data_IF_663987204056
#
_entry.id   IF_663987204056
#
_cell.length_a   1.000
_cell.length_b   1.000
_cell.length_c   1.000
_cell.angle_alpha   90.00
_cell.angle_beta   90.00
_cell.angle_gamma   90.00
#
_symmetry.space_group_name_H-M   'P 1'
#
loop_
_entity.id
_entity.type
_entity.pdbx_description
1 polymer ?
#
# COMPACT_ATOMS: atom_id res chain seq x y z
N UNK A 1 14.33 -31.23 36.93
CA UNK A 1 14.02 -32.66 37.07
C UNK A 1 12.81 -32.70 36.28
N UNK A 2 12.93 -32.47 34.94
CA UNK A 2 11.69 -33.59 33.74
C UNK A 2 12.61 -33.70 32.40
N UNK A 3 12.80 -34.00 32.20
CA UNK A 3 13.63 -34.46 30.61
C UNK A 3 12.60 -34.80 30.05
N UNK A 4 11.82 -34.94 28.57
CA UNK A 4 10.95 -35.31 27.64
C UNK A 4 10.88 -34.97 26.65
N UNK A 5 11.46 -34.93 25.64
CA UNK A 5 11.12 -36.24 24.28
C UNK A 5 11.08 -35.11 22.97
N UNK A 6 11.94 -35.15 22.54
CA UNK A 6 12.12 -35.31 20.76
C UNK A 6 11.45 -36.56 20.16
N UNK A 7 10.44 -36.43 18.91
CA UNK A 7 9.71 -36.88 18.34
C UNK A 7 10.35 -36.01 16.89
N UNK A 8 11.12 -36.91 15.88
CA UNK A 8 11.28 -36.31 14.42
C UNK A 8 10.69 -37.51 14.15
N UNK A 9 9.68 -37.31 12.80
CA UNK A 9 9.41 -37.71 12.07
C UNK A 9 9.63 -37.14 10.45
N UNK A 10 10.40 -37.92 10.15
CA UNK A 10 10.52 -38.07 8.57
C UNK A 10 9.72 -38.43 7.89
N UNK A 11 9.26 -38.35 6.85
CA UNK A 11 8.77 -38.87 6.12
C UNK A 11 8.98 -38.32 4.34
N UNK A 12 9.69 -38.93 3.82
CA UNK A 12 10.02 -38.67 1.99
C UNK A 12 8.99 -39.47 1.42
N UNK A 13 8.44 -38.73 0.60
CA UNK A 13 7.80 -39.41 -0.62
C UNK A 13 8.03 -38.63 -1.95
N UNK A 14 9.18 -39.16 -3.22
CA UNK A 14 9.24 -38.88 -4.32
C UNK A 14 7.97 -39.24 -4.65
N UNK A 15 7.81 -38.37 -5.89
CA UNK A 15 6.80 -38.83 -7.04
C UNK A 15 7.04 -37.48 -8.18
N UNK A 16 8.31 -38.60 -9.22
CA UNK A 16 8.29 -37.68 -10.19
C UNK A 16 7.34 -38.34 -11.45
N UNK A 17 6.51 -36.99 -12.38
CA UNK A 17 6.31 -37.64 -13.18
C UNK A 17 5.97 -36.43 -14.72
N UNK A 18 6.62 -36.62 -15.55
CA UNK A 18 7.13 -36.34 -16.76
C UNK A 18 6.48 -36.06 -17.61
N UNK A 19 5.64 -35.43 -18.61
CA UNK A 19 5.16 -35.35 -19.90
C UNK A 19 5.32 -34.46 -20.91
N UNK A 20 5.15 -35.07 -22.14
CA UNK A 20 5.61 -33.86 -22.91
C UNK A 20 4.74 -33.94 -23.91
N UNK A 21 4.95 -32.62 -24.43
CA UNK A 21 4.71 -32.13 -26.23
C UNK A 21 3.51 -32.47 -26.60
N UNK A 22 3.32 -31.45 -27.86
CA UNK A 22 2.70 -31.59 -28.62
C UNK A 22 2.47 -29.82 -29.90
N UNK A 23 3.83 -30.15 -30.16
CA UNK A 23 4.13 -29.06 -31.42
C UNK A 23 3.10 -29.50 -32.45
N UNK A 24 1.77 -28.60 -33.21
CA UNK A 24 1.31 -28.41 -34.14
C UNK A 24 1.98 -27.17 -35.25
N UNK A 25 2.79 -27.96 -36.03
CA UNK A 25 2.78 -26.57 -37.22
C UNK A 25 1.67 -26.77 -38.46
N UNK A 26 1.13 -25.76 -38.89
CA UNK A 26 0.44 -26.11 -39.79
C UNK A 26 1.04 -24.91 -40.86
N UNK A 27 1.55 -24.97 -41.80
CA UNK A 27 1.76 -24.58 -43.15
C UNK A 27 0.81 -24.23 -43.95
N UNK A 28 0.43 -23.45 -44.70
CA UNK A 28 0.18 -23.71 -46.01
C UNK A 28 0.03 -22.49 -47.07
N UNK A 29 1.06 -22.41 -48.12
CA UNK A 29 1.48 -21.76 -48.87
C UNK A 29 -0.03 -21.47 -50.04
N UNK A 30 -0.24 -20.53 -50.85
CA UNK A 30 -0.72 -20.03 -51.82
C UNK A 30 -0.67 -18.53 -51.69
N UNK A 31 -0.46 -18.63 -53.58
CA UNK A 31 0.20 -16.58 -53.79
C UNK A 31 -0.73 -16.52 -54.54
N UNK A 32 -0.47 -15.09 -54.98
CA UNK A 32 -1.44 -14.06 -55.68
C UNK A 32 -0.96 -12.68 -55.39
N UNK A 33 -0.12 -12.53 -56.91
CA UNK A 33 0.56 -11.20 -57.27
C UNK A 33 -0.37 -9.90 -57.61
N UNK A 34 -0.14 -8.82 -57.01
CA UNK A 34 -0.30 -7.72 -57.77
C UNK A 34 -0.23 -6.41 -57.44
N UNK A 35 0.92 -5.33 -57.03
CA UNK A 35 0.88 -4.52 -57.53
C UNK A 35 0.57 -3.20 -57.40
N UNK A 36 0.91 -2.18 -56.58
CA UNK A 36 0.69 -0.80 -56.93
C UNK A 36 0.14 0.21 -56.33
N UNK A 37 0.78 1.28 -55.57
CA UNK A 37 0.81 2.63 -55.13
C UNK A 37 -0.02 3.02 -54.65
N UNK A 38 0.04 3.86 -53.28
CA UNK A 38 0.27 5.45 -53.19
C UNK A 38 0.83 5.25 -51.97
N UNK A 39 1.13 6.91 -51.40
CA UNK A 39 1.93 7.55 -50.51
C UNK A 39 0.23 7.95 -49.70
N UNK A 40 0.73 7.60 -48.37
CA UNK A 40 0.08 8.14 -47.21
C UNK A 40 0.43 8.11 -45.76
N UNK A 41 1.36 8.75 -46.08
CA UNK A 41 1.77 8.90 -43.99
C UNK A 41 0.73 9.17 -43.59
N UNK A 42 0.41 8.72 -42.48
CA UNK A 42 -0.30 8.74 -41.62
C UNK A 42 0.26 8.39 -40.19
N UNK A 43 1.18 9.21 -39.05
CA UNK A 43 1.50 9.04 -38.22
C UNK A 43 0.18 8.23 -36.74
N UNK A 44 0.48 7.02 -36.92
CA UNK A 44 -0.54 6.34 -36.05
C UNK A 44 -0.29 6.68 -34.54
N UNK A 45 -1.09 7.44 -34.00
CA UNK A 45 -0.82 7.98 -32.39
C UNK A 45 -0.68 6.45 -31.50
N UNK A 46 0.57 6.43 -30.62
CA UNK A 46 0.27 5.21 -30.26
C UNK A 46 -0.89 5.39 -29.22
N UNK A 47 -1.33 4.36 -29.48
CA UNK A 47 -2.37 3.61 -28.11
C UNK A 47 -2.30 3.59 -26.96
N UNK A 48 -2.45 4.55 -25.86
CA UNK A 48 -2.53 4.37 -24.78
C UNK A 48 -3.52 3.39 -24.76
N UNK A 49 -3.15 1.69 -23.97
CA UNK A 49 -3.42 0.79 -23.44
C UNK A 49 -4.51 1.32 -22.59
N UNK A 50 -5.83 2.21 -22.68
CA UNK A 50 -6.55 2.18 -21.73
C UNK A 50 -6.85 0.68 -21.23
N UNK A 51 -6.13 0.36 -20.02
CA UNK A 51 -6.28 -0.29 -19.04
C UNK A 51 -7.71 -0.21 -18.51
N UNK A 52 -8.72 -1.13 -18.69
CA UNK A 52 -10.06 -0.94 -18.08
C UNK A 52 -9.71 -1.29 -16.49
N UNK A 53 -9.94 0.50 -16.05
CA UNK A 53 -9.36 0.75 -14.67
C UNK A 53 -10.65 0.13 -13.86
N UNK A 54 -10.89 -0.92 -13.08
CA UNK A 54 -11.33 -1.07 -11.77
C UNK A 54 -11.27 -0.08 -11.31
N UNK A 55 -12.48 0.79 -10.64
CA UNK A 55 -12.60 1.76 -10.26
C UNK A 55 -12.08 2.05 -8.70
N UNK A 56 -11.69 0.71 -8.47
CA UNK A 56 -11.11 0.24 -6.90
C UNK A 56 -9.72 0.00 -7.09
N UNK A 57 -9.22 -0.08 -8.73
CA UNK A 57 -7.60 -0.49 -8.31
C UNK A 57 -6.59 0.56 -8.34
N UNK A 58 -7.09 1.73 -7.96
CA UNK A 58 -6.14 3.02 -7.99
C UNK A 58 -6.44 4.02 -6.83
N UNK A 59 -5.54 5.06 -6.22
CA UNK A 59 -5.58 5.72 -5.00
C UNK A 59 -6.81 6.57 -5.55
N UNK A 60 -7.69 6.48 -4.49
CA UNK A 60 -9.06 7.33 -4.31
C UNK A 60 -9.09 8.04 -3.29
N UNK A 61 -10.15 9.10 -3.49
CA UNK A 61 -10.46 10.25 -2.28
C UNK A 61 -10.38 11.43 -2.37
N UNK A 62 -10.81 12.83 -1.74
CA UNK A 62 -10.47 13.81 -2.38
C UNK A 62 -8.97 14.48 -2.13
N UNK A 63 -8.15 14.28 -1.08
CA UNK A 63 -7.47 14.80 -0.98
C UNK A 63 -6.10 14.00 -2.19
N UNK A 64 -6.66 13.02 -2.72
CA UNK A 64 -5.24 12.59 -3.44
C UNK A 64 -5.08 13.48 -4.77
N UNK A 65 -5.86 14.87 -4.84
CA UNK A 65 -5.41 15.84 -6.07
C UNK A 65 -4.47 16.93 -5.20
N UNK A 66 -4.22 16.77 -4.26
CA UNK A 66 -3.12 17.46 -3.25
C UNK A 66 -1.80 16.67 -3.13
N UNK A 67 -1.63 15.47 -3.88
CA UNK A 67 -0.55 14.74 -4.02
C UNK A 67 0.28 14.78 -5.21
N UNK A 68 1.66 15.30 -5.40
CA UNK A 68 1.93 15.81 -6.43
C UNK A 68 2.17 14.69 -7.83
N UNK A 69 1.72 15.64 -9.30
CA UNK A 69 1.44 14.80 -10.13
C UNK A 69 3.09 14.31 -10.98
N UNK A 70 4.13 14.78 -10.42
CA UNK A 70 4.96 14.39 -11.07
C UNK A 70 6.60 14.29 -9.89
N UNK A 71 7.39 13.75 -9.92
CA UNK A 71 8.49 13.12 -9.14
C UNK A 71 8.41 12.33 -7.83
N UNK A 72 9.16 12.14 -7.12
CA UNK A 72 8.94 11.65 -6.17
C UNK A 72 8.00 11.30 -4.95
N UNK A 73 7.70 12.48 -5.08
CA UNK A 73 6.22 12.40 -4.27
C UNK A 73 4.66 12.31 -4.47
N UNK A 74 5.00 11.94 -5.94
CA UNK A 74 3.99 11.59 -7.23
C UNK A 74 3.41 9.69 -6.45
N UNK A 75 2.46 9.73 -6.59
CA UNK A 75 1.88 7.82 -6.91
C UNK A 75 2.89 6.98 -7.68
N UNK A 76 3.28 7.24 -8.98
CA UNK A 76 4.41 6.86 -9.61
C UNK A 76 5.68 6.46 -8.84
N UNK A 77 6.34 7.90 -8.17
CA UNK A 77 7.11 8.08 -7.35
C UNK A 77 7.21 7.21 -6.02
N UNK A 78 6.37 7.48 -5.43
CA UNK A 78 5.81 6.62 -4.06
C UNK A 78 5.83 5.29 -4.04
N UNK A 79 5.60 4.82 -5.58
CA UNK A 79 5.02 3.57 -5.90
C UNK A 79 6.60 2.55 -6.09
N UNK A 80 7.53 3.35 -6.02
CA UNK A 80 8.69 2.87 -6.29
C UNK A 80 9.89 2.90 -5.07
N UNK A 81 9.82 3.39 -3.77
CA UNK A 81 9.85 3.92 -2.85
C UNK A 81 9.14 2.97 -1.49
N UNK A 82 10.56 2.57 -0.53
CA UNK A 82 9.73 1.88 0.53
C UNK A 82 9.11 2.64 1.58
N UNK A 83 7.86 2.62 2.37
CA UNK A 83 6.91 3.60 2.83
C UNK A 83 7.15 4.71 3.43
N UNK A 84 8.43 4.57 4.38
CA UNK A 84 8.96 5.74 5.53
C UNK A 84 9.45 6.84 4.22
N UNK A 85 10.69 6.01 2.96
CA UNK A 85 11.16 6.92 2.21
C UNK A 85 9.89 7.51 1.21
N UNK A 86 9.01 7.09 1.05
CA UNK A 86 7.92 7.49 0.13
C UNK A 86 7.23 8.49 0.54
N UNK A 87 7.08 8.66 2.13
CA UNK A 87 6.29 9.60 3.04
C UNK A 87 7.09 10.20 3.11
N UNK A 88 8.44 10.42 3.11
CA UNK A 88 8.96 11.81 3.41
C UNK A 88 9.41 12.94 2.10
N UNK A 89 8.65 11.50 0.70
CA UNK A 89 8.82 12.71 0.02
C UNK A 89 7.58 13.40 -0.72
N UNK A 90 6.70 13.56 0.04
CA UNK A 90 5.18 14.06 0.50
C UNK A 90 5.24 15.33 1.31
N UNK A 91 4.69 16.44 1.05
CA UNK A 91 4.96 17.60 1.97
C UNK A 91 3.49 17.35 2.83
N UNK A 92 2.46 16.70 2.76
CA UNK A 92 1.47 16.60 3.65
C UNK A 92 1.41 15.55 5.12
N UNK A 93 2.92 14.60 4.89
CA UNK A 93 2.92 13.80 5.69
C UNK A 93 4.17 14.45 7.03
N UNK A 94 5.05 15.26 6.29
CA UNK A 94 5.94 16.07 7.06
C UNK A 94 5.88 15.59 8.39
N UNK A 95 5.10 15.99 9.12
CA UNK A 95 4.74 15.98 10.55
C UNK A 95 4.92 14.39 10.70
N UNK A 96 4.34 13.61 10.13
CA UNK A 96 4.71 11.69 10.35
C UNK A 96 5.85 11.17 10.33
N UNK A 97 7.00 12.18 9.08
CA UNK A 97 7.77 11.53 8.95
C UNK A 97 8.86 11.81 10.40
N UNK A 98 9.12 13.71 10.58
CA UNK A 98 9.46 14.05 11.94
C UNK A 98 8.85 13.24 13.13
N UNK A 99 7.98 12.41 13.51
CA UNK A 99 7.81 11.44 14.26
C UNK A 99 8.20 9.98 14.55
N UNK A 100 8.12 9.24 12.53
CA UNK A 100 8.57 8.36 12.64
C UNK A 100 9.98 7.94 12.89
N UNK A 101 11.00 9.01 12.22
CA UNK A 101 12.37 9.57 12.70
C UNK A 101 12.96 9.76 14.40
N UNK A 102 11.83 10.28 14.74
CA UNK A 102 12.25 10.41 16.24
C UNK A 102 11.56 9.62 17.51
N UNK A 103 10.72 8.61 16.44
CA UNK A 103 10.51 7.18 17.28
C UNK A 103 11.87 6.03 16.91
N UNK A 104 12.55 6.04 15.63
CA UNK A 104 13.25 5.29 15.11
C UNK A 104 12.82 3.91 14.07
N UNK A 105 11.34 4.43 13.79
CA UNK A 105 11.00 3.51 13.47
C UNK A 105 11.23 3.34 11.41
N UNK A 106 12.18 4.62 11.02
CA UNK A 106 12.29 4.34 9.88
C UNK A 106 12.80 2.57 8.83
N UNK A 107 14.03 2.48 9.90
CA UNK A 107 14.17 0.83 8.99
C UNK A 107 12.87 -0.10 9.48
N UNK A 108 12.79 -0.06 10.47
CA UNK A 108 11.05 -1.27 10.33
C UNK A 108 10.00 -1.21 9.47
N UNK A 109 9.50 0.14 9.30
CA UNK A 109 8.90 0.30 8.43
C UNK A 109 8.80 0.18 6.86
N UNK A 110 10.34 0.42 6.35
CA UNK A 110 10.86 0.65 5.31
C UNK A 110 11.35 -1.20 5.19
N UNK A 111 11.34 -1.75 5.90
CA UNK A 111 12.01 -3.57 5.80
C UNK A 111 10.74 -4.43 5.75
N UNK A 112 9.74 -3.91 6.46
CA UNK A 112 8.24 -4.50 7.06
C UNK A 112 7.65 -4.62 5.00
N UNK A 113 7.27 -5.77 5.01
CA UNK A 113 6.41 -6.61 3.36
C UNK A 113 5.04 -6.66 4.08
N UNK A 114 4.14 -6.08 2.77
CA UNK A 114 3.17 -6.25 2.85
C UNK A 114 2.23 -5.80 4.08
N UNK A 115 2.52 -4.89 4.43
CA UNK A 115 1.80 -3.50 5.35
C UNK A 115 0.93 -2.88 4.78
N UNK A 116 0.19 -2.26 5.82
CA UNK A 116 -1.25 -1.21 5.47
C UNK A 116 -0.74 -0.56 6.20
N UNK A 117 -0.33 1.43 5.88
CA UNK A 117 -0.19 2.26 6.57
C UNK A 117 -1.41 3.20 6.67
N UNK A 118 -1.97 3.72 7.94
CA UNK A 118 -2.48 4.94 8.03
C UNK A 118 -2.05 6.17 8.42
N UNK A 119 -1.77 7.11 7.08
CA UNK A 119 -0.97 7.62 7.42
C UNK A 119 -1.50 9.23 8.19
N UNK A 120 -1.51 9.60 9.00
CA UNK A 120 -2.39 10.96 9.06
C UNK A 120 -1.22 12.54 8.76
N UNK A 121 -2.42 13.16 8.31
CA UNK A 121 -1.98 14.19 7.79
C UNK A 121 -1.48 15.30 8.73
N UNK A 122 -0.52 16.57 7.72
CA UNK A 122 -0.12 17.54 9.04
C UNK A 122 -1.40 18.19 9.62
N UNK A 123 -2.64 18.22 8.83
CA UNK A 123 -3.96 18.90 9.42
C UNK A 123 -4.11 18.07 10.34
N UNK A 124 -4.44 16.56 10.53
CA UNK A 124 -4.52 15.64 11.27
C UNK A 124 -3.72 16.23 13.06
N UNK A 125 -2.67 16.17 12.84
CA UNK A 125 -1.99 16.14 13.83
C UNK A 125 -2.40 17.95 14.32
N UNK A 126 -2.52 18.78 13.53
CA UNK A 126 -2.98 20.20 14.17
C UNK A 126 -4.68 19.74 14.83
N UNK A 127 -5.12 18.94 14.83
CA UNK A 127 -6.39 19.21 15.41
C UNK A 127 -6.53 18.23 16.88
N UNK A 128 -5.14 17.63 17.23
CA UNK A 128 -4.73 16.96 18.38
C UNK A 128 -4.37 18.24 19.50
N UNK A 129 -5.25 18.94 20.50
CA UNK A 129 -4.37 19.48 21.52
C UNK A 129 -2.83 19.72 21.80
N UNK A 130 -2.04 20.90 21.80
CA UNK A 130 -0.86 21.33 21.55
C UNK A 130 -0.56 20.07 22.97
N UNK A 131 -0.56 20.17 24.19
CA UNK A 131 -0.37 19.27 25.09
C UNK A 131 -0.13 18.08 24.96
N UNK A 132 -0.83 17.38 24.17
CA UNK A 132 -1.23 16.23 23.64
C UNK A 132 0.03 16.02 22.63
N UNK A 133 -0.20 16.48 22.22
CA UNK A 133 0.78 16.60 20.70
C UNK A 133 2.15 16.48 21.51
N UNK A 134 2.14 17.55 22.42
CA UNK A 134 3.64 17.63 22.71
C UNK A 134 4.57 16.36 24.00
N UNK A 135 3.33 16.24 24.60
CA UNK A 135 3.69 14.76 25.12
C UNK A 135 3.58 13.66 24.42
N UNK A 136 2.91 13.40 23.72
CA UNK A 136 3.27 12.33 22.50
C UNK A 136 5.05 12.09 22.02
N UNK A 137 4.98 13.50 21.12
CA UNK A 137 6.34 13.98 20.39
C UNK A 137 7.42 13.93 21.90
N UNK A 138 7.70 14.16 22.63
CA UNK A 138 8.37 13.63 23.85
C UNK A 138 8.71 12.32 24.80
N UNK A 139 8.00 11.40 24.31
CA UNK A 139 7.47 10.50 24.85
C UNK A 139 7.90 9.20 24.00
N UNK A 140 8.61 9.05 23.62
CA UNK A 140 9.07 7.71 22.73
C UNK A 140 8.63 6.84 22.54
N UNK A 141 8.14 6.02 23.70
CA UNK A 141 7.37 4.93 24.04
C UNK A 141 5.82 5.01 23.48
N UNK A 142 5.52 6.32 23.87
CA UNK A 142 3.82 6.55 23.35
C UNK A 142 3.68 7.10 21.86
N UNK A 143 4.72 7.64 21.85
CA UNK A 143 5.07 7.77 20.05
C UNK A 143 4.68 6.41 19.55
N UNK A 144 5.72 5.64 19.73
CA UNK A 144 6.34 4.19 19.18
C UNK A 144 4.73 3.40 19.06
N UNK A 145 4.25 3.40 20.49
CA UNK A 145 2.57 2.73 20.59
C UNK A 145 2.18 3.30 19.60
N UNK A 146 2.07 4.55 19.46
CA UNK A 146 0.68 5.55 18.62
C UNK A 146 1.07 5.13 17.01
N UNK A 147 2.40 5.39 16.32
CA UNK A 147 3.21 5.04 15.44
C UNK A 147 2.72 3.41 14.98
N UNK A 148 3.06 2.50 15.70
CA UNK A 148 2.66 1.41 15.68
C UNK A 148 1.36 0.73 15.50
N UNK A 149 0.25 1.60 16.03
CA UNK A 149 -1.21 1.38 15.89
C UNK A 149 -1.66 1.80 14.36
N UNK A 150 -0.94 2.63 13.85
CA UNK A 150 -1.62 3.30 12.81
C UNK A 150 -1.09 2.04 11.50
N UNK A 151 -0.39 1.08 12.01
CA UNK A 151 0.18 0.02 11.18
C UNK A 151 -0.47 -1.62 10.85
N UNK A 152 -0.90 -1.84 9.99
CA UNK A 152 -1.29 -3.31 9.91
C UNK A 152 -0.67 -4.17 9.10
N UNK A 153 -0.26 -5.39 9.64
CA UNK A 153 0.74 -6.31 9.21
C UNK A 153 0.18 -7.14 8.24
N UNK A 154 -0.94 -6.86 7.13
CA UNK A 154 -1.26 -7.11 6.40
C UNK A 154 -1.57 -6.01 5.27
N UNK A 155 -1.55 -6.62 3.87
CA UNK A 155 -2.28 -5.73 2.64
C UNK A 155 -3.61 -5.72 2.67
N UNK A 156 -4.05 -4.30 2.73
CA UNK A 156 -5.29 -4.11 3.07
C UNK A 156 -6.12 -3.41 1.48
N UNK A 157 -6.71 -4.03 0.98
CA UNK A 157 -7.81 -3.88 -0.36
C UNK A 157 -8.91 -2.56 -0.18
N UNK A 158 -9.28 -1.82 -0.73
CA UNK A 158 -10.22 -0.77 -0.44
C UNK A 158 -11.31 -1.81 -0.16
N UNK A 159 -12.07 -3.11 -0.64
CA UNK A 159 -13.21 -4.08 -0.19
C UNK A 159 -13.42 -4.46 1.16
N UNK A 160 -11.81 -4.68 1.54
CA UNK A 160 -11.39 -4.77 2.69
C UNK A 160 -11.85 -4.55 4.15
N UNK A 161 -11.55 -2.58 3.56
CA UNK A 161 -12.19 -1.56 4.42
C UNK A 161 -13.53 -1.39 4.69
N UNK A 162 -14.40 -1.91 3.77
CA UNK A 162 -15.84 -1.87 4.31
C UNK A 162 -16.07 -2.44 5.45
N UNK A 163 -15.99 -3.24 5.65
CA UNK A 163 -16.36 -3.74 7.45
C UNK A 163 -15.30 -4.53 7.95
N UNK A 164 -14.11 -4.06 8.62
CA UNK A 164 -12.67 -4.46 9.10
C UNK A 164 -12.90 -4.58 10.21
N UNK A 165 -11.99 -5.36 10.85
CA UNK A 165 -11.40 -5.36 12.11
C UNK A 165 -9.80 -5.99 11.82
N UNK A 166 -8.67 -5.42 12.21
CA UNK A 166 -7.65 -5.54 12.26
C UNK A 166 -6.66 -5.73 13.08
N UNK A 167 -5.27 -6.53 13.48
CA UNK A 167 -4.41 -6.44 14.30
C UNK A 167 -3.54 -5.89 13.89
N UNK A 168 -2.94 -4.32 14.56
CA UNK A 168 -2.30 -4.13 14.30
C UNK A 168 -0.82 -4.21 14.93
N UNK A 169 0.20 -3.81 14.49
CA UNK A 169 1.58 -3.90 14.99
C UNK A 169 2.09 -3.59 16.24
N UNK A 170 1.05 -2.54 17.00
CA UNK A 170 1.01 -2.67 18.65
C UNK A 170 0.32 -3.13 19.31
N UNK A 171 -0.28 -4.72 18.60
CA UNK A 171 -1.03 -5.64 19.03
C UNK A 171 -2.76 -5.34 19.62
N UNK A 172 -3.34 -4.26 19.32
CA UNK A 172 -4.54 -3.82 19.47
C UNK A 172 -5.12 -3.44 17.83
N UNK A 173 -6.69 -3.69 17.96
CA UNK A 173 -7.47 -4.37 17.25
C UNK A 173 -7.67 -2.48 16.40
N UNK A 174 -8.00 -2.70 15.04
CA UNK A 174 -7.88 -1.10 14.32
C UNK A 174 -9.58 -1.72 13.19
N UNK A 175 -10.68 -0.79 13.59
CA UNK A 175 -11.79 -1.22 12.82
C UNK A 175 -11.91 -0.25 11.79
N UNK A 176 -12.81 -0.90 10.37
CA UNK A 176 -12.66 -0.05 9.30
C UNK A 176 -14.28 0.20 8.92
N UNK A 177 -14.81 1.03 8.37
CA UNK A 177 -15.97 0.93 7.92
C UNK A 177 -15.90 1.70 6.87
N UNK A 178 -17.36 1.43 6.03
CA UNK A 178 -17.03 2.67 4.54
C UNK A 178 -17.27 1.61 3.52
N UNK A 179 -17.64 2.38 2.02
CA UNK A 179 -18.13 2.00 0.83
C UNK A 179 -17.52 2.83 -0.21
N UNK A 180 -17.43 2.18 -1.30
CA UNK A 180 -16.83 3.50 -2.04
C UNK A 180 -15.59 3.76 -2.34
N UNK A 181 -15.58 5.00 -2.26
CA UNK A 181 -14.35 6.36 -2.30
C UNK A 181 -14.56 7.04 -0.42
N UNK A 182 -15.29 6.48 0.06
CA UNK A 182 -15.65 6.81 1.88
C UNK A 182 -15.34 5.72 2.62
N UNK A 183 -14.35 5.98 3.43
CA UNK A 183 -14.07 4.89 4.35
C UNK A 183 -13.86 5.64 5.88
N UNK A 184 -13.88 5.31 6.53
CA UNK A 184 -13.75 5.64 8.01
C UNK A 184 -12.62 4.67 8.87
N UNK A 185 -12.05 5.13 10.10
CA UNK A 185 -10.83 4.40 10.38
C UNK A 185 -11.27 4.69 11.75
N UNK A 186 -11.45 3.36 12.64
CA UNK A 186 -12.42 3.16 13.95
C UNK A 186 -13.23 4.52 14.49
N UNK A 187 -14.10 4.80 13.29
CA UNK A 187 -15.24 5.98 13.59
C UNK A 187 -14.70 7.45 13.75
N UNK A 188 -13.57 7.48 13.86
CA UNK A 188 -13.23 9.20 13.95
C UNK A 188 -12.37 9.39 12.79
N UNK A 189 -11.56 9.03 12.18
CA UNK A 189 -10.62 9.27 11.10
C UNK A 189 -11.47 9.13 9.76
N UNK A 190 -11.26 9.80 8.76
CA UNK A 190 -11.75 9.92 7.63
C UNK A 190 -10.57 9.25 6.47
N UNK A 191 -10.42 8.42 5.82
CA UNK A 191 -9.95 8.17 5.03
C UNK A 191 -9.94 8.92 3.43
N UNK A 192 -8.58 10.12 3.01
CA UNK A 192 -8.95 11.67 2.39
C UNK A 192 -7.95 10.73 1.14
N UNK A 193 -6.93 10.01 0.94
CA UNK A 193 -6.77 9.32 0.22
C UNK A 193 -6.37 8.03 0.50
N UNK A 194 -6.76 7.07 -0.47
CA UNK A 194 -6.36 5.63 -0.24
C UNK A 194 -5.82 5.02 -0.77
N UNK A 195 -5.69 3.71 -0.80
CA UNK A 195 -5.07 2.94 -1.85
C UNK A 195 -3.30 3.54 -2.85
N UNK A 196 -3.06 4.21 -1.92
CA UNK A 196 -1.38 4.15 -2.39
C UNK A 196 -0.71 3.96 -1.98
N UNK A 197 0.16 3.12 -3.47
CA UNK A 197 0.60 1.91 -3.43
C UNK A 197 2.31 2.59 -2.86
N UNK A 198 3.07 1.62 -2.18
CA UNK A 198 4.55 1.84 -2.02
C UNK A 198 4.89 0.63 -2.16
N UNK A 199 6.64 0.73 -2.46
CA UNK A 199 7.20 -0.67 -3.05
C UNK A 199 6.94 -1.60 -1.88
N UNK A 200 6.57 -1.49 -0.47
CA UNK A 200 6.53 -2.28 0.15
C UNK A 200 4.84 -2.45 1.40
N UNK A 201 4.17 -1.23 1.00
CA UNK A 201 3.19 -1.09 1.71
C UNK A 201 1.87 -0.41 0.73
N UNK A 202 0.91 -0.51 1.21
CA UNK A 202 -0.23 0.29 0.76
C UNK A 202 -0.47 1.45 1.95
N UNK A 203 -0.50 2.54 1.64
CA UNK A 203 -1.14 3.90 1.97
C UNK A 203 -2.22 4.29 2.39
N UNK A 204 -2.84 4.36 3.35
CA UNK A 204 -4.15 4.74 3.66
C UNK A 204 -4.09 6.05 4.43
N UNK A 205 -4.44 7.88 3.69
CA UNK A 205 -3.99 9.21 4.33
C UNK A 205 -5.27 9.40 4.73
N UNK A 206 -5.24 9.61 6.11
CA UNK A 206 -6.72 9.89 7.14
C UNK A 206 -6.03 11.25 7.86
N UNK A 207 -7.49 11.83 7.88
CA UNK A 207 -7.62 13.41 8.63
C UNK A 207 -7.47 13.27 9.91
N UNK A 208 -7.24 12.51 10.70
CA UNK A 208 -7.47 12.55 12.20
C UNK A 208 -6.27 11.20 12.97
N UNK A 209 -5.53 11.39 13.48
CA UNK A 209 -4.22 10.58 14.43
C UNK A 209 -5.48 9.52 15.31
N UNK A 210 -5.31 8.31 15.49
CA UNK A 210 -5.73 7.04 16.02
C UNK A 210 -4.80 7.14 17.10
N UNK A 211 -5.40 6.85 17.95
CA UNK A 211 -5.32 6.29 19.04
C UNK A 211 -5.52 5.30 19.77
N UNK A 212 -4.71 4.49 20.32
CA UNK A 212 -4.95 3.25 21.14
C UNK A 212 -5.70 2.98 21.87
N UNK A 213 -6.84 2.18 22.10
CA UNK A 213 -7.99 2.02 23.36
C UNK A 213 -6.94 1.39 24.08
N UNK A 214 -7.18 2.12 25.23
CA UNK A 214 -6.72 1.47 26.64
C UNK A 214 -7.54 0.12 27.23
#
# INVERSE_FOLDING_TARGET
MNTLRMRRTVLAVTAAAVLPVALAACSSDDGGKEKASDSGSSSAPKGSTSKSMDPMAGPFGPACSTVPKEGKGSFDGMAQDPVATAASNNPALSTLVSAVKKAGLVDTLNNAENITVFAPTNDAFDKLPKDQLNKVMNDKEMLTKILTYHVVGQKLTPQQLENGSYPTLEKSKLTTSGSGTSYKVNDVSNVVCGNVPTANATVYIVDNVLMPTK
#
